data_IF_827616749775
#
_entry.id   IF_827616749775
#
_cell.length_a   1.000
_cell.length_b   1.000
_cell.length_c   1.000
_cell.angle_alpha   90.00
_cell.angle_beta   90.00
_cell.angle_gamma   90.00
#
_symmetry.space_group_name_H-M   'P 1'
#
loop_
_entity.id
_entity.type
_entity.pdbx_description
1 polymer ?
#
# COMPACT_ATOMS: atom_id res chain seq x y z
N UNK A 1 -26.77 -9.45 15.25
CA UNK A 1 -26.65 -8.81 13.80
C UNK A 1 -25.59 -9.20 13.40
N UNK A 2 -25.15 -9.82 12.53
CA UNK A 2 -23.41 -9.87 12.15
C UNK A 2 -23.00 -9.44 11.32
N UNK A 3 -22.24 -8.63 11.41
CA UNK A 3 -21.76 -7.28 10.16
C UNK A 3 -20.64 -8.72 9.51
N UNK A 4 -21.08 -8.79 8.18
CA UNK A 4 -20.01 -9.44 7.80
C UNK A 4 -19.25 -8.55 6.79
N UNK A 5 -18.12 -8.83 7.06
CA UNK A 5 -16.48 -7.98 6.49
C UNK A 5 -16.45 -8.72 5.30
N UNK A 6 -16.94 -8.06 4.59
CA UNK A 6 -16.62 -8.64 2.84
C UNK A 6 -14.96 -8.28 3.12
N UNK A 7 -14.48 -9.68 2.80
CA UNK A 7 -13.16 -9.86 2.31
C UNK A 7 -12.73 -9.65 1.10
N UNK A 8 -12.79 -9.08 0.31
CA UNK A 8 -11.74 -8.55 -1.18
C UNK A 8 -10.94 -9.57 -1.43
N UNK A 9 -10.96 -10.74 -2.17
CA UNK A 9 -9.30 -11.28 -2.10
C UNK A 9 -8.57 -10.49 -3.11
N UNK A 10 -7.56 -10.47 -2.70
CA UNK A 10 -6.70 -9.83 -2.91
C UNK A 10 -5.74 -10.84 -3.85
N UNK A 11 -6.03 -10.60 -5.14
CA UNK A 11 -5.05 -11.61 -6.19
C UNK A 11 -3.86 -12.26 -6.23
N UNK A 12 -4.24 -13.07 -6.17
CA UNK A 12 -2.96 -14.65 -5.44
C UNK A 12 -2.08 -13.48 -6.32
N UNK A 13 -1.68 -12.88 -7.68
CA UNK A 13 -0.45 -12.29 -8.35
C UNK A 13 0.28 -11.21 -7.66
N UNK A 14 -0.07 -10.30 -6.91
CA UNK A 14 0.67 -9.62 -6.17
C UNK A 14 1.90 -10.31 -5.10
N UNK A 15 1.35 -10.68 -4.45
CA UNK A 15 2.07 -11.87 -3.20
C UNK A 15 3.25 -13.01 -4.45
N UNK A 16 2.98 -13.23 -5.52
CA UNK A 16 4.48 -13.43 -6.43
C UNK A 16 4.81 -12.97 -7.20
N UNK A 17 4.59 -11.53 -7.58
CA UNK A 17 5.55 -10.50 -7.94
C UNK A 17 6.85 -9.85 -6.88
N UNK A 18 5.64 -9.58 -5.33
CA UNK A 18 7.09 -9.26 -4.64
C UNK A 18 7.76 -10.45 -4.18
N UNK A 19 7.81 -12.10 -3.88
CA UNK A 19 8.39 -13.16 -3.86
C UNK A 19 9.07 -13.22 -5.08
N UNK A 20 9.08 -12.97 -6.03
CA UNK A 20 10.00 -13.01 -7.51
C UNK A 20 10.69 -11.83 -7.27
N UNK A 21 10.82 -10.58 -7.10
CA UNK A 21 11.44 -9.27 -6.92
C UNK A 21 12.52 -10.15 -5.99
N UNK A 22 11.87 -10.89 -4.70
CA UNK A 22 12.86 -10.69 -3.88
C UNK A 22 13.88 -11.97 -3.98
N UNK A 23 13.46 -12.89 -5.08
CA UNK A 23 13.97 -14.18 -5.63
C UNK A 23 15.60 -13.83 -6.25
N UNK A 24 15.18 -13.11 -7.12
CA UNK A 24 16.36 -12.06 -8.03
C UNK A 24 16.92 -11.48 -7.26
N UNK A 25 16.76 -11.09 -6.09
CA UNK A 25 17.67 -10.57 -5.12
C UNK A 25 18.62 -11.40 -4.48
N UNK A 26 17.82 -12.63 -4.24
CA UNK A 26 18.48 -13.84 -3.66
C UNK A 26 19.30 -14.10 -4.80
N UNK A 27 19.24 -14.37 -5.73
CA UNK A 27 20.16 -14.94 -7.03
C UNK A 27 21.44 -14.21 -7.52
N UNK A 28 21.02 -13.16 -7.23
CA UNK A 28 22.08 -11.85 -7.85
C UNK A 28 23.64 -11.73 -6.24
N UNK A 29 22.92 -11.82 -5.15
CA UNK A 29 23.54 -12.11 -3.43
C UNK A 29 24.30 -13.39 -3.35
N UNK A 30 23.88 -14.30 -3.91
CA UNK A 30 24.94 -15.32 -3.79
C UNK A 30 26.40 -15.25 -4.68
N UNK A 31 25.96 -14.39 -6.04
CA UNK A 31 27.20 -14.41 -6.54
C UNK A 31 28.43 -12.94 -6.38
N UNK A 32 27.27 -12.44 -5.41
CA UNK A 32 28.15 -10.99 -4.74
C UNK A 32 29.00 -11.95 -3.43
N UNK A 33 28.45 -12.50 -2.77
CA UNK A 33 29.07 -13.15 -1.69
C UNK A 33 30.61 -14.04 -2.22
N UNK A 34 30.55 -14.54 -3.47
CA UNK A 34 31.56 -15.26 -3.77
C UNK A 34 32.65 -14.81 -4.34
N UNK A 35 32.04 -13.35 -4.68
CA UNK A 35 33.26 -12.47 -4.92
C UNK A 35 34.06 -11.75 -4.14
N UNK A 36 33.20 -11.61 -3.09
CA UNK A 36 34.06 -10.86 -1.79
C UNK A 36 35.04 -12.26 -1.17
N UNK A 37 34.49 -13.43 -1.40
CA UNK A 37 34.98 -14.31 -0.67
C UNK A 37 36.53 -14.40 -1.12
N UNK A 38 36.53 -14.31 -2.51
CA UNK A 38 38.45 -14.02 -3.09
C UNK A 38 38.65 -13.18 -3.12
N UNK A 39 38.63 -12.04 -2.70
CA UNK A 39 39.57 -11.05 -2.63
C UNK A 39 39.81 -10.69 -0.68
N UNK A 40 39.67 -11.43 0.01
CA UNK A 40 39.99 -11.28 1.64
C UNK A 40 41.64 -11.90 2.00
N UNK A 41 41.86 -12.99 1.08
CA UNK A 41 43.20 -13.50 1.22
C UNK A 41 44.33 -12.87 0.15
N UNK A 42 44.51 -11.75 -0.08
CA UNK A 42 45.71 -11.14 -0.37
C UNK A 42 45.49 -9.27 -0.23
N UNK A 43 45.69 -9.04 1.76
CA UNK A 43 46.56 -8.18 1.64
C UNK A 43 46.45 -7.74 2.94
N UNK A 44 47.77 -8.60 3.82
CA UNK A 44 48.52 -7.99 5.20
C UNK A 44 48.97 -7.21 5.01
N UNK A 45 48.52 -5.86 5.73
CA UNK A 45 49.34 -4.85 6.21
C UNK A 45 49.06 -3.94 6.65
N UNK A 46 49.58 -3.45 8.29
CA UNK A 46 49.68 -2.93 9.10
C UNK A 46 49.36 -1.01 8.63
N UNK A 47 48.34 -0.11 9.48
CA UNK A 47 49.09 1.19 9.78
C UNK A 47 48.49 1.37 10.83
N UNK A 48 48.57 1.65 12.18
CA UNK A 48 48.61 2.40 13.69
C UNK A 48 49.02 3.85 12.71
N UNK A 49 47.87 4.78 13.17
CA UNK A 49 48.04 6.01 13.18
C UNK A 49 47.46 6.31 14.53
N UNK A 50 47.82 7.21 15.68
CA UNK A 50 48.43 7.41 16.71
C UNK A 50 47.26 8.58 17.51
N UNK A 51 46.45 8.00 18.43
CA UNK A 51 45.73 9.58 19.27
C UNK A 51 46.79 10.70 19.64
N UNK A 52 46.89 11.77 19.84
CA UNK A 52 47.42 12.69 20.91
C UNK A 52 46.08 14.24 20.74
N UNK A 53 46.19 14.41 22.33
CA UNK A 53 45.35 15.51 22.31
C UNK A 53 45.35 16.64 22.58
N UNK A 54 44.65 18.29 22.11
CA UNK A 54 45.27 18.99 23.25
C UNK A 54 44.31 20.35 21.87
N UNK A 55 43.47 21.43 22.91
CA UNK A 55 43.11 22.87 23.28
C UNK A 55 42.36 22.86 23.32
N UNK A 56 41.26 23.29 23.81
CA UNK A 56 40.37 24.98 24.35
C UNK A 56 41.82 25.93 24.54
N UNK A 57 41.17 27.17 25.04
CA UNK A 57 40.41 27.60 24.82
C UNK A 57 40.07 29.01 24.18
N UNK A 58 38.50 29.93 24.39
CA UNK A 58 38.15 31.17 24.97
C UNK A 58 37.15 31.65 24.54
N UNK A 59 36.97 32.20 25.57
CA UNK A 59 35.57 33.03 26.49
C UNK A 59 36.26 34.41 26.28
N UNK A 60 35.53 35.28 25.31
CA UNK A 60 34.93 36.42 26.75
C UNK A 60 33.24 36.69 26.30
N UNK A 61 32.41 37.20 27.36
CA UNK A 61 31.78 38.46 27.64
C UNK A 61 30.51 38.93 27.25
N UNK A 62 29.55 38.68 27.50
CA UNK A 62 28.27 39.25 28.07
C UNK A 62 28.98 41.03 27.81
N UNK A 63 27.31 41.75 27.27
CA UNK A 63 26.58 42.86 28.79
C UNK A 63 24.91 42.59 28.57
N UNK A 64 24.94 42.72 30.23
CA UNK A 64 23.59 43.19 30.48
C UNK A 64 22.58 43.83 29.45
N UNK A 65 21.37 43.01 29.99
CA UNK A 65 20.19 44.49 29.70
C UNK A 65 19.10 43.92 30.55
N UNK A 66 18.58 44.64 31.43
CA UNK A 66 18.10 44.66 32.57
C UNK A 66 16.07 44.16 32.37
N UNK A 67 15.70 43.40 33.29
CA UNK A 67 14.34 42.68 32.78
C UNK A 67 12.79 44.20 32.82
N UNK A 68 12.30 43.98 31.94
CA UNK A 68 11.43 45.09 31.81
C UNK A 68 10.05 44.09 32.86
N UNK A 69 8.97 44.98 34.08
CA UNK A 69 8.31 44.52 34.67
C UNK A 69 6.73 44.01 33.77
N UNK A 70 6.57 42.72 34.63
CA UNK A 70 5.49 41.94 34.01
C UNK A 70 3.89 42.93 34.25
N UNK A 71 2.92 42.91 34.07
CA UNK A 71 1.89 43.69 33.90
C UNK A 71 0.83 42.21 34.19
N UNK A 72 0.42 42.44 34.87
CA UNK A 72 -0.51 41.31 35.19
C UNK A 72 -1.83 41.03 34.75
N UNK A 73 -2.28 39.99 34.12
CA UNK A 73 -3.15 39.87 33.20
C UNK A 73 -4.49 39.86 33.96
N UNK A 74 -5.95 40.95 34.08
CA UNK A 74 -7.43 41.03 34.22
C UNK A 74 -7.73 39.62 34.04
N UNK A 75 -8.16 39.17 35.45
CA UNK A 75 -9.15 38.12 34.83
C UNK A 75 -10.35 38.48 33.98
N UNK A 76 -10.90 37.62 33.03
CA UNK A 76 -12.39 37.87 32.49
C UNK A 76 -12.72 36.52 33.32
N UNK A 77 -14.31 36.71 32.98
CA UNK A 77 -15.57 36.35 33.81
C UNK A 77 -15.37 35.11 32.96
N UNK A 78 -15.59 34.06 34.04
CA UNK A 78 -15.88 32.88 33.54
C UNK A 78 -17.04 32.28 32.35
N UNK A 79 -16.49 32.08 31.38
CA UNK A 79 -17.54 31.73 30.05
C UNK A 79 -18.32 30.47 30.52
N UNK A 80 -19.83 30.68 30.39
CA UNK A 80 -20.96 29.56 30.99
C UNK A 80 -20.36 28.03 30.36
N UNK A 81 -20.50 26.78 30.85
CA UNK A 81 -20.11 25.81 30.04
C UNK A 81 -20.74 25.78 29.21
N UNK A 82 -20.80 25.27 27.91
CA UNK A 82 -21.67 24.76 27.01
C UNK A 82 -22.89 23.62 26.97
N UNK A 83 -23.64 23.74 26.33
CA UNK A 83 -24.49 22.70 26.53
C UNK A 83 -24.14 21.65 25.40
N UNK A 84 -24.34 20.43 26.12
CA UNK A 84 -24.19 18.84 24.98
C UNK A 84 -24.51 19.21 23.43
N UNK A 85 -23.45 19.01 22.70
CA UNK A 85 -23.59 18.84 21.60
C UNK A 85 -25.44 17.90 21.36
N UNK A 86 -26.07 18.32 20.00
CA UNK A 86 -27.02 16.82 20.05
C UNK A 86 -25.85 16.02 19.07
N UNK A 87 -26.78 14.79 19.46
CA UNK A 87 -26.31 13.63 18.75
C UNK A 87 -25.93 13.61 17.08
N UNK A 88 -24.95 13.09 16.47
CA UNK A 88 -24.87 13.25 15.36
C UNK A 88 -26.02 12.71 14.56
N UNK A 89 -26.68 13.62 14.13
CA UNK A 89 -27.34 13.08 12.84
C UNK A 89 -27.86 12.23 11.93
N UNK A 90 -28.59 10.78 11.73
CA UNK A 90 -28.04 9.84 11.66
C UNK A 90 -28.03 10.46 9.91
N UNK A 91 -27.08 9.59 9.35
CA UNK A 91 -26.69 10.07 7.75
C UNK A 91 -27.55 9.52 7.15
N UNK A 92 -28.53 10.43 6.70
CA UNK A 92 -30.02 10.17 5.70
C UNK A 92 -29.04 9.65 4.87
N UNK A 93 -29.42 8.72 4.28
CA UNK A 93 -29.18 7.96 2.59
C UNK A 93 -29.67 9.15 1.86
N UNK A 94 -28.53 9.83 0.88
CA UNK A 94 -29.05 11.10 0.03
C UNK A 94 -30.83 10.47 -0.69
N UNK A 95 -31.55 11.47 -0.64
CA UNK A 95 -32.68 10.72 -1.62
C UNK A 95 -32.14 10.43 -2.88
N UNK A 96 -32.67 9.63 -3.80
CA UNK A 96 -32.13 9.09 -5.17
C UNK A 96 -32.49 10.96 -6.23
N UNK A 97 -31.25 11.49 -6.80
CA UNK A 97 -31.77 12.38 -7.82
C UNK A 97 -32.90 12.50 -8.22
N UNK A 98 -33.55 13.34 -8.29
CA UNK A 98 -34.48 13.51 -9.60
C UNK A 98 -34.43 13.17 -10.76
N UNK A 99 -35.23 12.51 -11.90
CA UNK A 99 -35.04 11.52 -12.69
C UNK A 99 -34.30 12.75 -13.64
N UNK A 100 -32.82 12.08 -13.95
CA UNK A 100 -31.69 12.36 -14.25
C UNK A 100 -31.44 11.38 -15.86
N UNK A 101 -32.18 11.58 -16.97
CA UNK A 101 -32.11 10.84 -18.08
C UNK A 101 -31.15 9.98 -18.36
N UNK A 102 -29.97 11.02 -17.96
CA UNK A 102 -28.41 10.42 -18.45
C UNK A 102 -27.79 9.57 -17.34
N UNK A 103 -28.65 9.25 -15.47
CA UNK A 103 -28.84 8.60 -14.88
C UNK A 103 -28.15 6.80 -15.59
N UNK A 104 -27.04 6.76 -14.99
CA UNK A 104 -26.91 5.37 -15.36
C UNK A 104 -27.58 4.27 -14.13
N UNK A 105 -28.23 4.01 -14.48
CA UNK A 105 -29.81 2.90 -13.65
C UNK A 105 -29.08 1.82 -13.22
N UNK A 106 -28.71 1.21 -14.18
CA UNK A 106 -28.02 -0.19 -13.76
C UNK A 106 -26.96 -0.15 -12.34
N UNK A 107 -25.50 0.94 -12.81
CA UNK A 107 -24.33 1.09 -11.83
C UNK A 107 -25.30 1.80 -10.77
N UNK A 108 -25.99 2.53 -10.60
CA UNK A 108 -26.73 3.10 -9.41
C UNK A 108 -27.42 1.67 -9.07
N UNK A 109 -28.34 0.87 -9.38
CA UNK A 109 -28.78 -0.19 -8.43
C UNK A 109 -27.97 -1.27 -8.02
N UNK A 110 -26.64 -1.49 -8.57
CA UNK A 110 -25.13 -2.01 -8.34
C UNK A 110 -24.90 -1.68 -7.20
N UNK A 111 -24.57 -0.51 -7.15
CA UNK A 111 -24.02 0.48 -6.22
C UNK A 111 -25.03 0.34 -4.70
N UNK A 112 -26.11 0.49 -4.50
CA UNK A 112 -26.96 0.64 -3.44
C UNK A 112 -26.91 -1.43 -3.54
N UNK A 113 -27.01 -2.31 -3.64
CA UNK A 113 -26.59 -3.68 -3.21
C UNK A 113 -28.14 -4.51 -4.25
N UNK A 114 -28.74 -3.49 -5.10
CA UNK A 114 -30.04 -4.15 -5.79
C UNK A 114 -29.39 -5.11 -6.81
N UNK A 115 -29.09 -6.13 -6.66
CA UNK A 115 -28.50 -6.94 -7.87
C UNK A 115 -29.44 -7.66 -8.70
N UNK A 116 -30.24 -7.59 -7.59
CA UNK A 116 -31.67 -7.99 -8.87
C UNK A 116 -32.03 -7.69 -10.24
N UNK A 117 -32.05 -6.19 -9.69
CA UNK A 117 -32.48 -5.09 -10.34
C UNK A 117 -31.80 -4.55 -11.10
N UNK A 118 -30.67 -4.50 -10.92
CA UNK A 118 -29.16 -4.13 -12.02
C UNK A 118 -28.90 -5.10 -12.90
N UNK A 119 -29.12 -6.77 -12.42
CA UNK A 119 -29.20 -7.78 -13.35
C UNK A 119 -30.36 -7.45 -14.68
N UNK A 120 -31.55 -7.23 -14.25
CA UNK A 120 -32.99 -7.31 -14.62
C UNK A 120 -33.04 -5.60 -15.91
N UNK A 121 -32.30 -4.86 -14.93
CA UNK A 121 -32.41 -3.66 -15.77
C UNK A 121 -30.58 -3.53 -16.92
N UNK A 122 -29.35 -4.44 -16.59
CA UNK A 122 -28.27 -4.50 -17.31
C UNK A 122 -29.12 -5.80 -18.58
N UNK A 123 -29.84 -6.93 -18.35
CA UNK A 123 -30.18 -7.71 -19.33
C UNK A 123 -30.90 -7.00 -20.38
N UNK A 124 -31.95 -5.85 -20.28
CA UNK A 124 -32.91 -5.17 -21.00
C UNK A 124 -32.18 -4.34 -21.68
N UNK A 125 -31.28 -3.50 -21.39
CA UNK A 125 -30.14 -2.82 -21.87
C UNK A 125 -28.81 -3.42 -23.14
N UNK A 126 -28.39 -4.79 -22.20
CA UNK A 126 -27.71 -5.32 -23.26
C UNK A 126 -28.06 -6.08 -24.51
N UNK A 127 -29.83 -6.05 -24.27
CA UNK A 127 -30.83 -7.07 -25.30
C UNK A 127 -30.83 -6.22 -26.54
N UNK A 128 -31.53 -5.37 -25.93
CA UNK A 128 -32.29 -3.59 -26.77
C UNK A 128 -31.51 -2.61 -26.97
N UNK A 129 -30.06 -2.28 -26.56
CA UNK A 129 -29.34 -1.45 -26.86
C UNK A 129 -27.97 -1.98 -27.44
N UNK A 130 -27.51 -2.94 -26.91
CA UNK A 130 -26.43 -3.72 -27.51
C UNK A 130 -25.26 -3.13 -26.51
N UNK A 131 -25.72 -2.69 -25.34
CA UNK A 131 -24.70 -1.85 -24.48
C UNK A 131 -23.90 -2.45 -23.81
N UNK A 132 -22.42 -2.15 -24.47
CA UNK A 132 -21.21 -3.06 -23.95
C UNK A 132 -21.13 -2.97 -22.25
N UNK A 133 -21.67 -1.51 -21.78
CA UNK A 133 -21.47 -1.41 -20.38
C UNK A 133 -22.27 -2.18 -19.39
N UNK A 134 -23.35 -2.77 -19.92
CA UNK A 134 -24.44 -3.58 -19.51
C UNK A 134 -24.16 -4.39 -19.55
N UNK A 135 -23.33 -4.85 -20.87
CA UNK A 135 -22.70 -6.47 -20.71
C UNK A 135 -21.43 -6.88 -19.69
N UNK A 136 -20.90 -5.23 -19.49
CA UNK A 136 -19.48 -5.84 -18.57
C UNK A 136 -20.48 -5.71 -17.17
N UNK A 137 -21.20 -5.07 -16.62
CA UNK A 137 -22.27 -5.17 -15.47
C UNK A 137 -22.76 -6.91 -15.31
N UNK A 138 -23.35 -7.54 -16.64
CA UNK A 138 -23.98 -9.09 -16.18
C UNK A 138 -22.23 -9.70 -16.29
N UNK A 139 -21.63 -9.32 -16.91
CA UNK A 139 -19.87 -10.49 -16.73
C UNK A 139 -19.85 -10.29 -15.07
N UNK A 140 -19.24 -9.11 -14.43
CA UNK A 140 -19.36 -8.97 -12.99
C UNK A 140 -20.54 -9.35 -12.06
N UNK A 141 -21.27 -9.51 -12.57
CA UNK A 141 -22.70 -10.06 -11.53
C UNK A 141 -22.53 -11.50 -11.34
N UNK A 142 -22.46 -12.36 -12.31
CA UNK A 142 -21.61 -13.66 -13.12
C UNK A 142 -20.72 -13.87 -12.19
N UNK A 143 -19.91 -13.29 -12.14
CA UNK A 143 -18.28 -13.74 -11.99
C UNK A 143 -18.39 -13.20 -10.33
N UNK A 144 -18.52 -13.03 -9.72
CA UNK A 144 -19.24 -12.08 -8.59
C UNK A 144 -20.09 -13.12 -7.63
N UNK A 145 -21.14 -13.93 -8.36
CA UNK A 145 -22.39 -14.20 -7.80
C UNK A 145 -23.48 -13.48 -7.00
N UNK A 146 -23.44 -11.87 -7.38
CA UNK A 146 -24.11 -11.26 -6.77
C UNK A 146 -25.29 -10.94 -7.42
N UNK A 147 -26.85 -11.30 -6.41
CA UNK A 147 -28.02 -11.76 -6.97
C UNK A 147 -28.26 -12.94 -6.82
N UNK A 148 -27.09 -13.63 -8.08
CA UNK A 148 -27.28 -14.91 -8.65
C UNK A 148 -26.36 -15.18 -8.24
N UNK A 149 -26.93 -16.88 -8.49
CA UNK A 149 -25.49 -18.08 -8.54
C UNK A 149 -24.10 -17.69 -9.26
N UNK A 150 -23.04 -17.58 -8.74
CA UNK A 150 -21.96 -17.85 -9.99
C UNK A 150 -22.11 -18.33 -10.46
N UNK A 151 -21.77 -17.83 -11.97
CA UNK A 151 -20.87 -18.89 -13.27
C UNK A 151 -19.83 -18.48 -14.09
N UNK A 152 -18.95 -18.51 -13.53
CA UNK A 152 -17.46 -17.84 -14.53
C UNK A 152 -17.76 -18.02 -15.96
N UNK A 153 -18.34 -19.15 -16.53
CA UNK A 153 -18.80 -19.36 -18.01
C UNK A 153 -19.25 -18.58 -18.73
N UNK A 154 -21.06 -17.80 -17.95
CA UNK A 154 -21.33 -17.16 -18.38
C UNK A 154 -20.85 -15.33 -18.25
N UNK A 155 -20.24 -15.48 -17.34
CA UNK A 155 -19.27 -14.63 -16.79
C UNK A 155 -18.02 -14.15 -18.38
N UNK A 156 -17.72 -15.06 -18.75
CA UNK A 156 -16.89 -14.94 -19.65
C UNK A 156 -17.78 -14.71 -20.69
N UNK A 157 -18.61 -15.17 -21.13
CA UNK A 157 -19.35 -15.09 -22.23
C UNK A 157 -19.85 -13.73 -22.21
N UNK A 158 -20.32 -12.95 -21.50
CA UNK A 158 -20.47 -11.32 -21.60
C UNK A 158 -19.33 -10.65 -21.49
N UNK A 159 -18.35 -10.92 -20.74
CA UNK A 159 -17.08 -9.95 -20.86
C UNK A 159 -16.31 -10.19 -22.41
N UNK A 160 -16.48 -11.17 -23.02
CA UNK A 160 -16.25 -11.47 -24.56
C UNK A 160 -17.39 -10.57 -25.23
N UNK A 161 -18.29 -10.38 -25.00
CA UNK A 161 -19.28 -9.47 -26.13
C UNK A 161 -19.06 -8.30 -26.10
N UNK A 162 -18.69 -7.59 -24.73
CA UNK A 162 -18.34 -6.61 -24.40
C UNK A 162 -16.94 -6.05 -24.62
N UNK A 163 -16.25 -6.82 -24.47
CA UNK A 163 -14.97 -6.50 -25.11
C UNK A 163 -14.90 -6.58 -26.58
N UNK A 164 -15.29 -7.82 -27.12
CA UNK A 164 -15.85 -7.48 -28.90
C UNK A 164 -16.25 -5.97 -29.47
N UNK A 165 -17.38 -5.59 -28.34
CA UNK A 165 -17.77 -3.97 -29.05
C UNK A 165 -16.78 -3.21 -28.25
N UNK A 166 -15.83 -3.03 -27.89
CA UNK A 166 -15.04 -2.16 -27.58
C UNK A 166 -14.82 -1.37 -25.76
N UNK A 167 -15.66 -2.36 -25.44
CA UNK A 167 -15.29 -1.87 -24.03
C UNK A 167 -14.11 -2.13 -23.05
N UNK A 168 -13.07 -1.43 -22.80
CA UNK A 168 -12.25 -1.26 -22.19
C UNK A 168 -11.98 -2.64 -20.84
N UNK A 169 -13.14 -2.30 -20.01
CA UNK A 169 -13.11 -2.74 -18.50
C UNK A 169 -13.76 -4.30 -18.58
N UNK A 170 -13.87 -4.46 -19.84
CA UNK A 170 -14.78 -6.06 -19.99
C UNK A 170 -13.52 -6.16 -21.07
N UNK A 171 -12.38 -5.81 -21.79
CA UNK A 171 -11.23 -6.46 -22.33
C UNK A 171 -10.16 -6.70 -20.60
N UNK A 172 -10.41 -5.88 -19.71
CA UNK A 172 -9.56 -5.99 -18.49
C UNK A 172 -10.09 -7.45 -18.26
N UNK A 173 -11.30 -7.24 -17.33
CA UNK A 173 -11.63 -8.28 -16.54
C UNK A 173 -11.39 -9.87 -17.43
N UNK A 174 -11.80 -9.61 -18.64
CA UNK A 174 -11.94 -11.27 -19.76
C UNK A 174 -10.60 -11.84 -19.75
N UNK A 175 -9.16 -10.89 -19.57
CA UNK A 175 -7.90 -11.06 -19.54
C UNK A 175 -7.55 -11.47 -18.00
N UNK A 176 -8.09 -10.67 -16.87
CA UNK A 176 -8.01 -11.84 -15.70
C UNK A 176 -8.67 -12.85 -15.64
N UNK A 177 -10.00 -13.22 -15.99
CA UNK A 177 -10.28 -14.66 -16.00
C UNK A 177 -9.26 -15.54 -17.11
N UNK A 178 -8.92 -14.96 -18.07
CA UNK A 178 -7.72 -16.02 -19.10
C UNK A 178 -6.51 -16.49 -17.98
N UNK A 179 -6.16 -15.48 -17.46
CA UNK A 179 -4.47 -15.65 -16.99
C UNK A 179 -5.10 -16.60 -15.53
N UNK A 180 -6.75 -16.32 -15.08
CA UNK A 180 -6.70 -17.12 -13.95
C UNK A 180 -7.11 -18.48 -14.07
N UNK A 181 -7.66 -18.65 -15.32
CA UNK A 181 -8.58 -19.87 -16.04
C UNK A 181 -9.90 -20.59 -15.25
N UNK A 182 -10.20 -19.12 -15.16
CA UNK A 182 -11.64 -19.33 -14.65
C UNK A 182 -12.62 -19.04 -16.50
N UNK A 183 -13.67 -19.88 -15.69
CA UNK A 183 -14.91 -19.64 -17.52
C UNK A 183 -14.23 -20.67 -18.41
N UNK A 184 -12.70 -20.98 -18.67
CA UNK A 184 -12.30 -21.75 -19.74
C UNK A 184 -10.66 -22.18 -19.25
N UNK A 185 -10.10 -22.13 -19.99
CA UNK A 185 -8.67 -22.58 -19.40
C UNK A 185 -7.71 -21.91 -19.58
N UNK A 186 -6.64 -21.37 -19.17
CA UNK A 186 -5.52 -20.54 -18.95
C UNK A 186 -5.25 -20.26 -20.17
N UNK A 187 -5.12 -18.94 -20.89
CA UNK A 187 -4.86 -18.03 -21.70
C UNK A 187 -3.68 -17.08 -21.62
N UNK A 188 -2.89 -17.46 -21.19
CA UNK A 188 -1.82 -16.34 -21.48
C UNK A 188 -1.69 -15.09 -22.58
N UNK A 189 -1.13 -15.57 -23.90
CA UNK A 189 -1.49 -14.91 -24.91
C UNK A 189 -2.40 -14.06 -25.21
N UNK A 190 -3.58 -14.81 -25.19
CA UNK A 190 -4.90 -14.10 -25.40
C UNK A 190 -5.14 -12.88 -23.91
N UNK A 191 -4.92 -12.80 -22.80
CA UNK A 191 -5.21 -11.83 -21.84
C UNK A 191 -3.81 -11.06 -22.23
N UNK A 192 -2.81 -11.23 -22.79
CA UNK A 192 -2.07 -10.21 -23.31
C UNK A 192 -2.55 -9.02 -23.87
N UNK A 193 -2.88 -9.72 -25.50
CA UNK A 193 -3.66 -8.96 -26.32
C UNK A 193 -4.56 -8.12 -25.53
N UNK A 194 -5.40 -8.97 -25.18
CA UNK A 194 -6.62 -8.05 -24.33
C UNK A 194 -6.19 -6.77 -23.26
N UNK A 195 -5.19 -7.36 -22.09
CA UNK A 195 -4.30 -6.34 -21.82
C UNK A 195 -4.00 -4.64 -22.09
N UNK A 196 -2.92 -5.62 -23.37
CA UNK A 196 -3.04 -4.53 -24.51
C UNK A 196 -3.70 -3.21 -25.11
N UNK A 197 -4.90 -4.08 -25.74
CA UNK A 197 -6.18 -3.56 -26.14
C UNK A 197 -6.82 -2.41 -25.32
N UNK A 198 -6.94 -3.13 -23.81
CA UNK A 198 -7.90 -2.06 -22.66
C UNK A 198 -6.64 -1.31 -22.05
N UNK A 199 -5.40 -1.73 -22.39
CA UNK A 199 -4.52 -0.38 -22.09
C UNK A 199 -4.39 0.61 -22.72
N UNK A 200 -4.24 0.17 -24.11
CA UNK A 200 -4.64 1.41 -25.38
C UNK A 200 -5.74 2.76 -25.11
N UNK A 201 -6.93 2.08 -24.79
CA UNK A 201 -8.12 2.59 -24.50
C UNK A 201 -8.25 3.26 -23.21
N UNK A 202 -7.15 3.42 -22.25
CA UNK A 202 -6.63 4.23 -20.90
C UNK A 202 -7.03 3.06 -20.05
N UNK A 203 -7.03 2.02 -19.92
CA UNK A 203 -7.05 1.28 -18.65
C UNK A 203 -6.05 1.26 -18.03
N UNK A 204 -5.84 2.29 -16.61
CA UNK A 204 -4.80 1.71 -15.60
C UNK A 204 -4.46 0.28 -15.23
N UNK A 205 -5.56 -0.41 -15.04
CA UNK A 205 -5.42 -1.07 -14.16
C UNK A 205 -4.38 -2.37 -15.58
N UNK A 206 -5.27 -2.25 -16.40
CA UNK A 206 -4.88 -3.43 -17.52
C UNK A 206 -3.42 -2.95 -18.18
N UNK A 207 -3.28 -1.24 -18.06
CA UNK A 207 -1.34 -1.01 -18.10
C UNK A 207 -0.45 -1.26 -17.31
N UNK A 208 -1.14 -1.43 -15.79
CA UNK A 208 -0.39 -2.06 -14.81
C UNK A 208 0.21 -3.44 -15.14
N UNK A 209 -0.94 -4.36 -15.32
CA UNK A 209 -0.75 -5.73 -15.34
C UNK A 209 -0.03 -5.78 -16.77
N UNK A 210 -0.30 -5.28 -17.74
CA UNK A 210 0.54 -5.85 -19.48
C UNK A 210 2.24 -5.09 -18.73
N UNK A 211 2.71 -3.96 -17.96
CA UNK A 211 3.75 -4.04 -17.53
C UNK A 211 4.44 -5.25 -16.67
N UNK A 212 3.64 -5.47 -15.36
CA UNK A 212 3.89 -6.96 -14.71
C UNK A 212 4.05 -8.11 -15.99
N UNK A 213 3.68 -8.34 -16.88
CA UNK A 213 3.94 -9.22 -17.68
C UNK A 213 5.63 -8.90 -18.69
N UNK A 214 5.62 -7.82 -19.17
CA UNK A 214 6.97 -7.61 -19.60
C UNK A 214 8.07 -6.90 -18.20
N UNK A 215 7.40 -7.31 -16.98
CA UNK A 215 8.84 -7.64 -16.03
C UNK A 215 8.60 -9.12 -15.44
N UNK A 216 7.80 -10.12 -15.85
CA UNK A 216 7.64 -10.82 -15.84
C UNK A 216 8.64 -11.60 -16.72
N UNK A 217 8.19 -11.89 -18.23
CA UNK A 217 9.16 -12.82 -18.89
C UNK A 217 8.40 -13.66 -19.73
N UNK A 218 7.33 -13.77 -19.46
CA UNK A 218 6.77 -15.39 -19.34
C UNK A 218 6.29 -15.92 -20.92
N UNK A 219 5.20 -14.78 -20.56
CA UNK A 219 4.34 -14.73 -21.63
C UNK A 219 5.08 -13.66 -22.92
N UNK A 220 5.49 -12.07 -22.43
CA UNK A 220 6.13 -11.31 -23.57
C UNK A 220 7.48 -11.73 -23.06
N UNK A 221 8.39 -11.13 -24.28
CA UNK A 221 9.44 -10.90 -24.16
C UNK A 221 10.10 -10.28 -22.58
N UNK A 222 10.59 -10.37 -21.88
CA UNK A 222 11.31 -9.36 -20.64
C UNK A 222 11.92 -8.22 -21.05
N UNK A 223 11.08 -6.49 -20.87
CA UNK A 223 11.15 -5.46 -20.88
C UNK A 223 10.77 -4.63 -19.98
N UNK A 224 12.40 -4.46 -18.85
CA UNK A 224 12.22 -3.68 -18.01
C UNK A 224 11.88 -1.96 -18.50
N UNK A 225 12.69 -1.52 -19.20
CA UNK A 225 12.15 -0.39 -19.55
C UNK A 225 10.92 0.15 -20.72
N UNK A 226 10.31 -0.72 -20.93
CA UNK A 226 8.96 -0.58 -22.04
C UNK A 226 8.04 -1.02 -20.06
N UNK A 227 8.27 -1.82 -19.41
CA UNK A 227 7.77 -2.14 -18.27
C UNK A 227 7.41 -0.96 -17.31
N UNK A 228 8.95 -0.08 -17.51
CA UNK A 228 8.89 0.91 -16.66
C UNK A 228 7.88 2.43 -17.22
N UNK A 229 7.94 2.31 -18.85
CA UNK A 229 6.76 3.31 -19.32
C UNK A 229 5.44 3.10 -19.45
N UNK A 230 5.05 1.43 -19.24
CA UNK A 230 3.74 1.68 -18.60
C UNK A 230 3.70 1.78 -17.27
N UNK A 231 4.62 1.57 -16.08
CA UNK A 231 3.90 1.65 -15.08
C UNK A 231 3.84 3.23 -14.65
N UNK A 232 4.90 4.30 -15.97
CA UNK A 232 4.69 5.25 -15.45
C UNK A 232 3.29 6.29 -16.02
N UNK A 233 2.91 5.53 -17.19
CA UNK A 233 1.32 6.09 -17.61
C UNK A 233 0.27 5.73 -16.34
N UNK A 234 0.31 4.28 -15.64
CA UNK A 234 -0.54 4.03 -14.78
C UNK A 234 -0.23 4.94 -13.64
N UNK A 235 0.64 5.32 -13.25
CA UNK A 235 0.90 5.92 -12.08
C UNK A 235 0.56 7.49 -12.30
N UNK A 236 0.95 8.15 -13.49
CA UNK A 236 0.39 9.20 -13.71
C UNK A 236 -1.12 9.35 -13.99
N UNK A 237 -1.98 8.44 -14.27
CA UNK A 237 -3.31 7.94 -14.26
C UNK A 237 -4.09 7.51 -12.73
N UNK A 238 -2.89 8.12 -11.76
CA UNK A 238 -3.30 7.51 -10.40
C UNK A 238 -3.55 6.43 -9.36
N UNK A 239 -3.27 4.80 -10.52
CA UNK A 239 -2.73 3.87 -10.10
C UNK A 239 -1.54 3.63 -8.88
N UNK A 240 -2.16 3.73 -7.75
CA UNK A 240 -1.34 3.50 -6.35
C UNK A 240 -0.32 2.41 -6.44
N UNK A 241 -0.73 1.32 -6.83
CA UNK A 241 -0.40 -0.02 -7.16
C UNK A 241 0.90 0.24 -8.24
N UNK A 242 0.88 1.16 -9.21
CA UNK A 242 1.86 1.57 -10.52
C UNK A 242 2.81 2.40 -9.96
N UNK A 243 2.35 3.66 -8.87
CA UNK A 243 3.30 4.94 -8.51
C UNK A 243 4.23 3.99 -7.65
N UNK A 244 3.72 2.95 -6.51
CA UNK A 244 4.79 2.25 -5.97
C UNK A 244 5.54 1.00 -6.71
N UNK A 245 5.21 0.63 -7.52
CA UNK A 245 5.64 -0.87 -8.40
C UNK A 245 6.71 0.50 -9.16
N UNK A 246 6.53 1.69 -9.81
CA UNK A 246 7.80 2.77 -10.32
C UNK A 246 8.38 3.50 -9.44
N UNK A 247 7.88 3.49 -7.80
CA UNK A 247 8.99 4.15 -7.16
C UNK A 247 9.93 2.99 -6.74
N UNK A 248 9.73 1.32 -6.52
CA UNK A 248 10.79 0.96 -6.37
C UNK A 248 11.75 0.47 -7.50
N UNK A 249 10.84 0.83 -9.05
CA UNK A 249 12.00 0.54 -10.11
C UNK A 249 13.20 1.90 -9.95
N UNK A 250 12.52 3.04 -9.66
CA UNK A 250 13.77 4.13 -9.50
C UNK A 250 14.58 4.18 -8.40
N UNK A 251 13.84 3.52 -7.29
CA UNK A 251 14.84 2.99 -6.01
C UNK A 251 16.34 2.33 -6.47
N UNK A 252 15.77 0.94 -7.40
CA UNK A 252 16.87 0.20 -7.57
C UNK A 252 17.35 0.15 -8.97
N UNK A 253 16.67 1.12 -9.97
CA UNK A 253 17.95 1.41 -11.47
C UNK A 253 17.21 0.33 -12.18
N UNK A 254 15.89 -0.09 -11.94
CA UNK A 254 15.46 -1.14 -12.90
C UNK A 254 14.59 -0.70 -14.06
N UNK A 255 14.77 -0.67 -15.65
CA UNK A 255 14.43 -0.31 -16.45
C UNK A 255 14.89 1.19 -16.52
N UNK A 256 14.95 2.17 -15.16
CA UNK A 256 15.28 3.30 -15.39
C UNK A 256 16.37 3.60 -14.58
N UNK A 257 17.16 4.57 -14.49
CA UNK A 257 18.08 5.09 -14.32
C UNK A 257 17.44 5.51 -12.34
N UNK A 258 18.38 4.91 -11.39
CA UNK A 258 18.03 5.14 -9.91
C UNK A 258 17.73 7.14 -9.71
N UNK A 259 16.54 6.98 -9.16
CA UNK A 259 16.54 8.31 -8.78
C UNK A 259 15.86 8.37 -7.16
N UNK A 260 16.53 8.46 -6.19
CA UNK A 260 15.47 8.15 -4.78
C UNK A 260 14.22 9.25 -4.56
N UNK A 261 15.00 10.68 -5.00
CA UNK A 261 13.39 12.04 -5.44
C UNK A 261 12.65 11.04 -5.99
N UNK A 262 12.82 10.84 -7.02
CA UNK A 262 11.51 10.38 -7.82
C UNK A 262 10.75 9.21 -7.04
N UNK A 263 11.37 8.27 -6.35
CA UNK A 263 11.17 7.07 -5.55
C UNK A 263 10.13 7.53 -4.52
N UNK A 264 10.61 8.32 -3.63
CA UNK A 264 9.87 9.56 -2.79
C UNK A 264 8.81 9.93 -2.73
N UNK A 265 8.88 10.95 -3.93
CA UNK A 265 7.62 11.27 -4.42
C UNK A 265 6.70 10.87 -4.45
N UNK A 266 6.62 9.33 -5.56
CA UNK A 266 5.78 8.19 -6.01
C UNK A 266 5.31 7.30 -4.63
N UNK A 267 6.54 7.28 -3.80
CA UNK A 267 6.14 6.35 -2.72
C UNK A 267 4.95 7.26 -1.47
N UNK A 268 4.99 8.26 -1.73
CA UNK A 268 4.23 9.43 -1.03
C UNK A 268 3.05 9.64 -1.69
N UNK A 269 3.10 9.80 -3.30
CA UNK A 269 1.40 9.55 -3.34
C UNK A 269 0.81 8.55 -3.39
N UNK A 270 1.16 7.16 -3.46
CA UNK A 270 0.73 5.57 -3.73
C UNK A 270 0.48 5.45 -1.70
N UNK A 271 0.75 6.42 -1.35
CA UNK A 271 0.47 6.39 0.33
C UNK A 271 -0.29 7.00 0.58
N UNK A 272 -0.73 8.61 -0.20
CA UNK A 272 -1.71 9.18 0.03
C UNK A 272 -3.31 8.02 -0.76
N UNK A 273 -2.76 7.76 -1.54
CA UNK A 273 -3.87 7.14 -2.18
C UNK A 273 -4.50 5.33 -1.53
N UNK A 274 -3.78 5.15 -0.53
CA UNK A 274 -4.06 4.09 0.77
C UNK A 274 -3.03 2.20 0.47
N UNK A 275 -2.09 2.63 -0.69
CA UNK A 275 -1.31 1.62 -0.52
C UNK A 275 -0.22 1.56 0.13
N UNK A 276 -0.46 0.43 1.47
CA UNK A 276 -0.06 0.38 2.40
C UNK A 276 1.96 -0.27 2.44
N UNK A 277 1.91 -1.02 1.67
CA UNK A 277 3.21 -0.85 1.45
C UNK A 277 4.08 0.60 1.06
N UNK A 278 3.78 1.11 0.69
CA UNK A 278 3.91 2.52 0.04
C UNK A 278 4.29 3.34 1.24
N UNK A 279 3.23 3.11 2.23
CA UNK A 279 3.37 4.08 2.98
C UNK A 279 4.40 3.54 4.15
N UNK A 280 4.45 2.02 4.34
CA UNK A 280 6.29 1.68 5.11
C UNK A 280 7.18 2.15 4.04
N UNK A 281 7.32 1.84 2.93
CA UNK A 281 8.43 2.37 2.31
C UNK A 281 8.83 4.00 2.48
N UNK A 282 7.80 4.79 2.45
CA UNK A 282 7.50 6.20 2.04
C UNK A 282 7.95 6.62 4.12
N UNK A 283 7.55 6.09 4.94
CA UNK A 283 8.20 6.00 5.98
C UNK A 283 9.43 6.06 6.39
N UNK A 284 10.24 4.77 5.83
CA UNK A 284 11.46 4.59 5.83
C UNK A 284 12.28 5.89 5.14
N UNK A 285 11.91 5.87 4.48
CA UNK A 285 12.39 7.09 3.60
C UNK A 285 12.68 8.94 4.14
N UNK A 286 11.75 8.67 4.68
CA UNK A 286 11.23 9.42 6.02
C UNK A 286 12.35 9.66 7.09
N UNK A 287 12.22 8.61 7.82
CA UNK A 287 13.00 8.21 8.56
C UNK A 287 14.59 8.48 8.13
N UNK A 288 15.18 7.89 7.02
CA UNK A 288 16.30 7.71 6.55
C UNK A 288 16.86 9.35 6.16
N UNK A 289 16.03 10.18 5.87
CA UNK A 289 16.37 10.90 4.80
C UNK A 289 16.67 10.72 3.02
N UNK A 290 15.79 9.79 2.66
CA UNK A 290 16.58 9.35 1.47
C UNK A 290 15.74 9.76 0.51
N UNK A 291 15.80 10.66 -0.66
CA UNK A 291 15.04 11.04 -1.40
C UNK A 291 14.09 12.52 -0.93
N UNK A 292 13.97 12.24 0.44
CA UNK A 292 13.07 13.58 0.80
C UNK A 292 13.67 13.85 1.99
N UNK A 293 13.20 15.05 2.80
CA UNK A 293 13.85 15.58 4.03
C UNK A 293 13.55 14.74 5.30
N UNK A 294 14.76 14.56 6.12
CA UNK A 294 14.50 13.26 6.94
C UNK A 294 13.29 14.04 7.89
N UNK A 295 12.00 13.16 8.87
CA UNK A 295 11.39 13.59 9.43
C UNK A 295 10.80 12.23 10.32
N UNK A 296 11.57 12.45 11.48
CA UNK A 296 11.10 10.79 12.29
C UNK A 296 9.90 10.79 12.60
N UNK A 297 9.09 11.84 13.30
CA UNK A 297 7.82 12.38 13.49
C UNK A 297 6.68 11.70 12.56
N UNK A 298 6.95 12.38 11.49
CA UNK A 298 5.72 11.40 10.22
C UNK A 298 5.81 10.50 9.76
N UNK A 299 7.66 9.97 10.15
CA UNK A 299 7.39 8.52 9.66
C UNK A 299 7.12 7.70 10.79
N UNK A 300 7.06 7.94 12.03
CA UNK A 300 6.28 7.49 13.06
C UNK A 300 4.74 7.12 12.88
N UNK A 301 4.56 8.22 12.59
CA UNK A 301 2.62 8.55 12.30
C UNK A 301 2.73 7.61 11.06
N UNK A 302 3.10 7.47 10.22
CA UNK A 302 2.96 6.12 8.72
C UNK A 302 2.87 5.19 9.29
N UNK A 303 4.15 4.91 10.27
CA UNK A 303 4.50 3.15 10.37
C UNK A 303 2.60 3.11 11.50
N UNK A 304 2.74 3.85 12.52
CA UNK A 304 1.20 3.27 13.31
C UNK A 304 0.53 3.70 12.45
N UNK A 305 -0.15 4.01 11.29
CA UNK A 305 -0.96 3.98 10.28
C UNK A 305 -0.88 2.53 10.35
N UNK A 306 0.27 2.36 9.34
CA UNK A 306 0.34 0.75 8.58
C UNK A 306 0.29 -0.39 9.31
N UNK A 307 1.10 -0.17 10.52
CA UNK A 307 0.49 -0.92 11.51
C UNK A 307 -0.99 -1.60 11.72
N UNK A 308 -1.67 -0.58 12.20
CA UNK A 308 -2.92 -0.72 12.68
C UNK A 308 -3.54 -1.51 11.29
N UNK A 309 -3.09 -1.47 10.05
CA UNK A 309 -3.91 -2.16 9.14
C UNK A 309 -2.94 -3.88 8.55
N UNK A 310 -2.32 -4.14 10.10
CA UNK A 310 -1.66 -5.37 9.83
C UNK A 310 -0.70 -5.72 9.09
N UNK A 311 0.18 -4.50 8.43
CA UNK A 311 1.20 -4.74 7.43
C UNK A 311 3.01 -4.98 8.89
N UNK A 312 3.03 -6.05 8.97
CA UNK A 312 3.90 -6.87 9.59
C UNK A 312 5.35 -6.02 9.51
N UNK A 313 5.71 -5.98 8.60
CA UNK A 313 7.09 -4.79 8.02
C UNK A 313 6.81 -3.84 9.32
N UNK A 314 5.74 -2.65 8.97
CA UNK A 314 5.05 -1.49 9.85
C UNK A 314 5.33 -2.07 11.58
N UNK A 315 4.68 -2.77 11.83
CA UNK A 315 4.52 -3.48 13.21
C UNK A 315 6.15 -3.58 14.02
N UNK A 316 7.03 -4.44 13.18
CA UNK A 316 8.34 -4.67 13.62
C UNK A 316 9.10 -3.36 13.79
N UNK A 317 9.49 -2.41 12.55
CA UNK A 317 9.61 -0.94 12.47
C UNK A 317 9.11 -0.29 13.67
N UNK A 318 7.89 0.18 13.83
CA UNK A 318 7.02 0.91 14.71
C UNK A 318 7.86 0.42 16.18
N UNK A 319 8.23 -0.99 15.92
CA UNK A 319 8.30 -1.69 18.14
C UNK A 319 9.65 -1.55 17.80
N UNK A 320 10.71 -0.93 17.01
CA UNK A 320 12.07 -0.52 16.97
C UNK A 320 12.04 0.95 17.09
N UNK A 321 11.23 1.60 16.39
CA UNK A 321 11.64 3.24 16.53
C UNK A 321 11.14 3.77 18.12
N UNK A 322 9.86 2.63 19.05
CA UNK A 322 9.37 3.01 20.20
C UNK A 322 10.37 2.44 21.14
N UNK A 323 11.31 1.52 21.33
CA UNK A 323 11.89 0.91 22.08
C UNK A 323 13.54 1.72 22.11
N UNK A 324 13.83 2.21 21.17
CA UNK A 324 14.84 3.61 20.79
C UNK A 324 14.50 5.35 20.99
N UNK A 325 13.07 5.45 20.91
CA UNK A 325 12.75 6.48 21.33
C UNK A 325 13.53 7.42 20.04
N UNK A 326 13.31 6.93 18.86
CA UNK A 326 13.67 7.25 17.44
C UNK A 326 12.09 8.47 17.02
N UNK A 327 12.16 9.82 16.98
CA UNK A 327 11.31 10.31 16.49
C UNK A 327 9.79 10.29 17.49
N UNK A 328 9.79 9.35 18.43
CA UNK A 328 8.77 9.96 19.72
C UNK A 328 9.34 9.13 21.07
N UNK A 329 9.32 9.54 22.15
CA UNK A 329 9.63 8.96 23.58
C UNK A 329 9.44 7.70 23.26
N UNK A 330 10.39 6.94 24.02
CA UNK A 330 10.62 5.95 24.40
C UNK A 330 9.33 5.25 24.78
N UNK A 331 8.55 4.41 24.39
CA UNK A 331 7.26 2.90 24.55
C UNK A 331 8.00 1.78 24.51
N UNK A 332 8.30 0.99 25.66
CA UNK A 332 8.77 -0.47 25.55
C UNK A 332 7.52 -1.26 25.28
N UNK A 333 6.22 -1.02 26.55
CA UNK A 333 5.34 -1.26 26.66
C UNK A 333 4.47 -1.07 25.08
N UNK A 334 4.02 -0.68 24.42
CA UNK A 334 4.08 -0.51 22.62
C UNK A 334 4.97 -0.97 22.04
N UNK A 335 6.02 -0.88 22.48
CA UNK A 335 6.97 -1.88 21.28
C UNK A 335 7.15 -3.25 21.37
N UNK A 336 6.92 -3.79 22.99
CA UNK A 336 6.82 -5.15 22.93
C UNK A 336 5.77 -5.64 22.04
N UNK A 337 4.56 -5.03 22.57
CA UNK A 337 3.05 -5.07 22.08
C UNK A 337 3.56 -5.63 20.25
N UNK A 338 3.65 -4.88 19.92
CA UNK A 338 3.80 -4.50 18.17
C UNK A 338 5.00 -5.50 17.88
N UNK A 339 6.01 -6.23 18.99
CA UNK A 339 7.19 -6.70 18.18
C UNK A 339 6.44 -8.11 18.55
N UNK A 340 5.52 -8.30 19.29
CA UNK A 340 5.34 -9.67 19.85
C UNK A 340 4.14 -9.69 18.15
N UNK A 341 3.03 -9.06 18.06
CA UNK A 341 2.38 -9.06 16.97
C UNK A 341 3.30 -9.35 15.71
N UNK A 342 4.28 -8.76 14.86
CA UNK A 342 4.67 -8.95 14.07
C UNK A 342 5.73 -10.67 13.75
N UNK A 343 6.10 -10.62 15.33
CA UNK A 343 6.86 -12.44 15.49
C UNK A 343 5.37 -13.28 15.20
N UNK A 344 4.16 -13.23 15.49
CA UNK A 344 3.53 -14.07 14.79
C UNK A 344 2.87 -14.21 13.50
N UNK A 345 3.26 -13.17 13.16
CA UNK A 345 3.46 -12.88 11.33
C UNK A 345 4.54 -13.17 10.42
N UNK A 346 5.64 -13.80 11.19
CA UNK A 346 6.95 -14.32 10.64
C UNK A 346 7.99 -13.31 10.84
N UNK A 347 7.53 -11.93 11.22
CA UNK A 347 8.94 -11.49 11.65
C UNK A 347 9.47 -10.50 12.50
N UNK A 348 9.69 -11.36 13.30
CA UNK A 348 10.47 -11.31 14.85
C UNK A 348 12.11 -11.02 14.39
N UNK A 349 12.51 -10.05 15.86
CA UNK A 349 13.10 -9.02 15.61
C UNK A 349 13.97 -9.75 16.90
N UNK A 350 15.43 -10.66 16.73
CA UNK A 350 16.12 -11.13 17.93
C UNK A 350 16.78 -10.43 19.01
N UNK A 351 17.27 -8.49 17.83
CA UNK A 351 17.50 -7.44 18.83
C UNK A 351 16.39 -7.35 19.99
N UNK A 352 15.21 -6.58 19.10
CA UNK A 352 14.03 -6.44 19.88
C UNK A 352 13.79 -7.18 21.30
N UNK A 353 13.69 -8.58 20.77
CA UNK A 353 13.98 -9.69 21.78
C UNK A 353 14.93 -9.44 23.19
N UNK A 354 15.65 -9.37 22.77
CA UNK A 354 17.19 -8.79 23.69
C UNK A 354 16.18 -7.63 24.45
N UNK A 355 16.45 -6.59 23.74
CA UNK A 355 16.41 -5.17 24.51
C UNK A 355 15.05 -5.59 25.47
N UNK A 356 13.79 -6.16 24.60
CA UNK A 356 12.26 -6.20 25.62
C UNK A 356 12.63 -7.03 26.55
N UNK A 357 13.48 -8.01 26.73
CA UNK A 357 13.78 -9.31 27.94
C UNK A 357 13.65 -8.50 28.98
N UNK A 358 14.94 -7.35 29.01
CA UNK A 358 15.04 -6.49 30.42
C UNK A 358 13.39 -5.87 30.97
N UNK A 359 12.79 -6.11 30.68
CA UNK A 359 11.03 -5.26 30.94
C UNK A 359 10.96 -5.85 32.23
N UNK A 360 10.11 -4.98 33.30
CA UNK A 360 9.75 -5.59 34.13
C UNK A 360 8.74 -6.97 33.79
N UNK A 361 8.19 -7.17 34.75
CA UNK A 361 7.06 -8.57 35.00
C UNK A 361 5.90 -7.85 34.47
N UNK A 362 5.55 -6.89 35.41
CA UNK A 362 4.05 -5.37 35.14
C UNK A 362 4.08 -5.23 33.54
N UNK A 363 5.35 -4.56 33.21
CA UNK A 363 4.96 -3.87 32.40
C UNK A 363 5.03 -5.26 30.84
N UNK A 364 5.45 -6.21 30.96
CA UNK A 364 5.62 -7.62 29.95
C UNK A 364 3.92 -7.83 30.19
N UNK A 365 3.43 -7.63 31.23
CA UNK A 365 1.99 -8.28 31.36
C UNK A 365 0.79 -6.94 30.98
N UNK A 366 1.38 -5.98 31.13
CA UNK A 366 0.56 -4.71 29.92
C UNK A 366 0.53 -4.55 28.59
N UNK A 367 1.77 -5.24 28.20
CA UNK A 367 2.22 -5.37 26.89
C UNK A 367 1.31 -6.61 26.09
N UNK A 368 1.24 -8.17 26.92
CA UNK A 368 0.20 -9.58 26.55
C UNK A 368 -1.12 -8.57 26.71
N UNK A 369 -1.35 -8.14 27.87
CA UNK A 369 -2.68 -7.64 27.44
C UNK A 369 -3.33 -6.92 26.56
N UNK A 370 -2.37 -5.99 25.57
CA UNK A 370 -2.37 -5.47 24.94
C UNK A 370 -2.47 -5.62 23.75
N UNK A 371 -1.75 -7.11 23.48
CA UNK A 371 -1.52 -8.58 22.25
C UNK A 371 -3.01 -8.71 22.06
N UNK A 372 -3.55 -9.27 23.21
CA UNK A 372 -4.87 -9.89 23.33
C UNK A 372 -5.96 -9.12 22.96
N UNK A 373 -5.96 -8.05 23.66
CA UNK A 373 -7.46 -6.97 23.16
C UNK A 373 -6.84 -6.53 21.41
N UNK A 374 -5.58 -7.09 20.61
CA UNK A 374 -5.38 -6.72 19.67
C UNK A 374 -5.97 -7.88 18.62
N UNK A 375 -5.79 -8.85 18.95
CA UNK A 375 -5.89 -10.31 18.37
C UNK A 375 -7.39 -10.83 18.44
N UNK A 376 -8.25 -9.70 19.37
CA UNK A 376 -9.22 -9.94 19.81
C UNK A 376 -9.77 -11.64 21.04
N UNK A 377 -8.61 -11.42 21.46
CA UNK A 377 -8.93 -12.62 22.79
C UNK A 377 -9.43 -12.07 23.90
N UNK A 378 -10.43 -12.67 24.01
CA UNK A 378 -11.09 -12.43 25.55
C UNK A 378 -10.19 -13.03 26.66
#
# INVERSE_FOLDING_TARGET
MSTGKIIIPVPLFHLKFLDRICRLRCRNFKWAALILAAVILTAGASAQVSLAPGATPDKPAAPDAKPAAAAKPKLRPAAKKPAPAPPPAAIATPAPPPDDPNADLVYGAYQRGLYKTAFDLATKRAQENGDPKAMTMLGELYANGFGLKRDDAKATAWYKRAADAGDREAMFELAMLRLAGRGGPVNREEAAKLLASSAKLGNSKATYNLALMYVGGETLPQDLRHAAELLRVAADAGSAEAQYALATFYKEGTGVPKDAEKAARLLQAASLAGNVDAEVEYAIALFNGTGTSKNEAAAVTLLRKAAKQNNPIAQNRLARVLAGGQGVPVDKVEALKWHTIAKTAGKGDPDLDRVLSTMSPEDKAKADAAVRKWLGAK
#
